data_IF_482260862428
#
_entry.id   IF_482260862428
#
_cell.length_a   1.000
_cell.length_b   1.000
_cell.length_c   1.000
_cell.angle_alpha   90.00
_cell.angle_beta   90.00
_cell.angle_gamma   90.00
#
_symmetry.space_group_name_H-M   'P 1'
#
loop_
_entity.id
_entity.type
_entity.pdbx_description
1 polymer ?
#
# COMPACT_ATOMS: atom_id res chain seq x y z
N UNK A 1 2.42 -30.12 -0.16
CA UNK A 1 4.09 -30.22 -0.12
C UNK A 1 3.97 -28.86 1.04
N UNK A 2 5.44 -28.85 1.20
CA UNK A 2 6.18 -28.06 2.19
C UNK A 2 5.71 -26.40 1.81
N UNK A 3 5.88 -26.04 0.45
CA UNK A 3 5.82 -24.95 -0.13
C UNK A 3 4.08 -24.23 -0.36
N UNK A 4 3.49 -25.11 -0.89
CA UNK A 4 1.66 -25.34 -0.84
C UNK A 4 1.27 -24.72 1.14
N UNK A 5 1.88 -25.89 1.46
CA UNK A 5 1.44 -25.16 3.22
C UNK A 5 1.97 -24.04 3.66
N UNK A 6 3.00 -23.95 3.07
CA UNK A 6 3.95 -22.23 3.53
C UNK A 6 2.71 -20.90 2.83
N UNK A 7 2.36 -21.29 1.80
CA UNK A 7 2.04 -20.02 0.72
C UNK A 7 0.56 -19.84 1.68
N UNK A 8 0.37 -21.11 2.03
CA UNK A 8 -1.24 -21.27 2.48
C UNK A 8 -1.24 -20.67 4.33
N UNK A 9 0.13 -20.77 4.94
CA UNK A 9 0.25 -20.01 6.29
C UNK A 9 0.37 -18.33 6.17
N UNK A 10 1.33 -18.15 4.87
CA UNK A 10 1.27 -16.72 4.56
C UNK A 10 0.29 -15.87 4.02
N UNK A 11 -0.47 -16.22 3.44
CA UNK A 11 -2.19 -16.33 2.65
C UNK A 11 -2.53 -15.76 4.01
N UNK A 12 -2.75 -16.90 4.88
CA UNK A 12 -3.73 -16.32 6.30
C UNK A 12 -2.57 -15.40 6.99
N UNK A 13 -1.30 -15.49 7.34
CA UNK A 13 -1.10 -14.03 7.87
C UNK A 13 -1.81 -12.59 7.30
N UNK A 14 -1.27 -12.80 5.79
CA UNK A 14 -1.78 -11.48 4.94
C UNK A 14 -3.19 -11.13 5.42
N UNK A 15 -4.45 -12.03 5.47
CA UNK A 15 -5.72 -11.83 5.74
C UNK A 15 -6.14 -10.89 6.92
N UNK A 16 -5.01 -11.32 8.07
CA UNK A 16 -5.02 -10.77 9.41
C UNK A 16 -4.02 -9.60 9.26
N UNK A 17 -3.47 -8.74 8.90
CA UNK A 17 -2.81 -7.73 8.80
C UNK A 17 -3.54 -6.92 9.08
N UNK A 18 -3.25 -6.00 10.45
CA UNK A 18 -3.91 -4.69 10.62
C UNK A 18 -2.92 -4.01 9.92
N UNK A 19 -2.70 -3.58 8.53
CA UNK A 19 -2.24 -2.06 7.77
C UNK A 19 -2.67 -0.55 8.73
N UNK A 20 -2.23 -0.04 8.64
CA UNK A 20 -1.95 1.24 8.64
C UNK A 20 -1.69 2.33 7.69
N UNK A 21 -2.85 3.14 7.03
CA UNK A 21 -2.25 3.89 6.14
C UNK A 21 -2.29 5.30 6.19
N UNK A 22 -1.52 6.33 6.22
CA UNK A 22 -1.66 7.89 6.27
C UNK A 22 -1.35 8.23 5.24
N UNK A 23 -1.57 9.33 4.96
CA UNK A 23 -1.23 10.88 4.11
C UNK A 23 -1.23 11.98 4.86
N UNK A 24 0.06 12.61 4.24
CA UNK A 24 0.33 14.07 5.24
C UNK A 24 0.77 14.90 3.83
N UNK A 25 0.81 16.39 4.06
CA UNK A 25 1.71 17.27 3.03
C UNK A 25 2.69 17.13 3.71
N UNK A 26 3.75 17.30 2.96
CA UNK A 26 4.98 17.49 3.11
C UNK A 26 5.46 19.11 2.39
N UNK A 27 6.83 19.33 3.21
CA UNK A 27 6.93 20.58 3.21
C UNK A 27 7.52 21.33 1.41
N UNK A 28 7.66 20.27 0.64
CA UNK A 28 7.69 20.70 -1.15
C UNK A 28 5.90 20.71 -1.19
N UNK A 29 4.84 20.60 -0.64
CA UNK A 29 3.17 20.94 -0.79
C UNK A 29 3.23 19.68 -1.54
N UNK A 30 4.21 18.16 -1.55
CA UNK A 30 3.21 16.68 -2.10
C UNK A 30 2.41 16.41 -0.89
N UNK A 31 2.20 14.97 -1.54
CA UNK A 31 1.18 14.55 -0.79
C UNK A 31 1.86 13.44 -0.29
N UNK A 32 2.70 13.13 0.75
CA UNK A 32 3.08 11.51 1.41
C UNK A 32 2.31 10.75 2.04
N UNK A 33 2.64 9.19 1.27
CA UNK A 33 1.62 8.74 1.91
C UNK A 33 1.77 6.95 2.13
N UNK A 34 2.32 6.73 3.42
CA UNK A 34 3.10 6.04 4.64
C UNK A 34 2.32 4.56 4.74
N UNK A 35 2.37 3.44 4.79
CA UNK A 35 1.99 2.49 5.18
C UNK A 35 2.79 1.70 6.00
N UNK A 36 1.57 1.43 7.20
CA UNK A 36 3.03 0.97 8.36
C UNK A 36 1.78 -0.85 8.85
N UNK A 37 3.01 -1.85 9.24
CA UNK A 37 1.91 -2.72 9.03
C UNK A 37 3.72 -3.59 9.83
N UNK A 38 3.19 -5.10 10.60
CA UNK A 38 4.02 -5.99 10.92
C UNK A 38 4.23 -7.23 9.76
N UNK A 39 5.17 -6.76 8.73
CA UNK A 39 5.50 -7.64 8.17
C UNK A 39 7.01 -8.69 8.33
N UNK A 40 7.46 -8.79 9.31
CA UNK A 40 8.65 -9.38 9.77
C UNK A 40 8.49 -10.79 9.66
N UNK A 41 7.49 -11.35 10.38
CA UNK A 41 7.23 -12.78 9.83
C UNK A 41 7.45 -13.55 8.39
N UNK A 42 6.45 -12.47 7.41
CA UNK A 42 6.59 -12.52 6.53
C UNK A 42 7.82 -12.61 5.28
N UNK A 43 8.79 -11.44 6.04
CA UNK A 43 9.31 -11.80 5.29
C UNK A 43 10.67 -12.64 5.84
N UNK A 44 10.53 -12.73 6.89
CA UNK A 44 11.84 -13.84 7.53
C UNK A 44 11.80 -15.03 7.08
N UNK A 45 10.51 -15.66 6.24
CA UNK A 45 10.26 -17.04 6.27
C UNK A 45 10.67 -16.68 4.38
N UNK A 46 11.37 -15.57 4.06
CA UNK A 46 11.96 -15.57 2.45
C UNK A 46 11.13 -15.03 1.38
N UNK A 47 9.89 -14.91 1.84
CA UNK A 47 9.01 -13.88 1.21
C UNK A 47 9.49 -12.67 1.16
N UNK A 48 8.90 -11.79 -0.35
CA UNK A 48 9.11 -10.56 -0.62
C UNK A 48 7.45 -10.23 -1.25
N UNK A 49 7.80 -8.43 -0.54
CA UNK A 49 6.56 -7.87 -0.07
C UNK A 49 6.60 -6.42 -0.96
N UNK A 50 5.56 -6.06 -1.45
CA UNK A 50 5.52 -4.81 -2.09
C UNK A 50 4.48 -4.28 -1.99
N UNK A 51 4.72 -2.90 -2.19
CA UNK A 51 3.37 -1.98 -1.58
C UNK A 51 2.62 -1.46 -3.00
N UNK A 52 1.27 -1.63 -2.73
CA UNK A 52 0.83 -1.07 -3.92
C UNK A 52 -0.38 0.41 -3.79
N UNK A 53 -0.11 1.10 -4.55
CA UNK A 53 -0.89 2.73 -3.94
C UNK A 53 -1.91 2.84 -4.67
N UNK A 54 -2.83 3.19 -3.90
CA UNK A 54 -4.03 4.05 -5.27
C UNK A 54 -4.43 5.36 -4.77
N UNK A 55 -5.26 6.45 -5.92
CA UNK A 55 -5.49 7.56 -5.87
C UNK A 55 -7.02 7.38 -6.22
N UNK A 56 -7.80 8.28 -5.63
CA UNK A 56 -9.01 9.30 -6.04
C UNK A 56 -9.22 10.49 -5.84
N UNK A 57 -10.11 10.84 -6.41
CA UNK A 57 -10.49 12.47 -6.23
C UNK A 57 -11.96 12.06 -5.25
N UNK A 58 -12.20 10.84 -5.51
CA UNK A 58 -13.55 10.76 -4.15
C UNK A 58 -13.25 9.61 -3.41
N UNK A 59 -13.55 9.91 -2.06
CA UNK A 59 -13.73 9.05 -0.86
C UNK A 59 -14.11 7.59 -1.16
N UNK A 60 -14.95 7.50 -1.60
CA UNK A 60 -15.22 6.12 -1.75
C UNK A 60 -15.39 5.30 -2.85
N UNK A 61 -14.95 5.70 -4.43
CA UNK A 61 -14.97 5.26 -5.51
C UNK A 61 -14.24 5.55 -6.10
N UNK A 62 -13.92 5.35 -7.67
CA UNK A 62 -12.94 5.71 -8.23
C UNK A 62 -11.40 5.44 -8.35
N UNK A 63 -11.28 4.75 -7.18
CA UNK A 63 -9.55 4.49 -7.07
C UNK A 63 -8.48 3.88 -8.02
N UNK A 64 -7.79 4.47 -8.46
CA UNK A 64 -6.99 3.63 -9.94
C UNK A 64 -5.40 3.42 -9.10
N UNK A 65 -4.96 2.49 -9.61
CA UNK A 65 -3.34 2.19 -9.19
C UNK A 65 -2.67 2.82 -9.49
N UNK A 66 -1.71 3.75 -8.84
CA UNK A 66 -1.00 4.63 -9.13
C UNK A 66 0.68 4.00 -9.52
N UNK A 67 1.16 3.02 -8.19
CA UNK A 67 2.44 2.31 -8.34
C UNK A 67 2.26 1.34 -7.57
N UNK A 68 3.28 0.29 -8.48
CA UNK A 68 3.58 -0.34 -7.04
C UNK A 68 5.35 -0.42 -6.66
N UNK A 69 5.35 -0.67 -5.25
CA UNK A 69 6.99 -0.50 -5.14
C UNK A 69 7.24 -1.28 -3.37
N UNK A 70 8.75 -1.60 -3.61
CA UNK A 70 9.23 -2.02 -2.44
C UNK A 70 9.11 -1.45 -0.82
N UNK A 71 9.18 -0.01 -1.37
CA UNK A 71 9.02 0.97 -0.45
C UNK A 71 7.84 0.91 0.60
N UNK A 72 7.46 1.29 1.91
CA UNK A 72 6.46 1.33 2.41
C UNK A 72 5.55 2.96 2.15
N UNK A 73 6.58 3.56 1.10
CA UNK A 73 6.29 5.71 1.07
C UNK A 73 5.83 5.57 -0.64
N UNK A 74 4.67 6.54 -0.33
CA UNK A 74 5.23 7.04 -2.04
C UNK A 74 4.40 8.41 -1.87
N UNK A 75 4.96 8.91 -2.52
CA UNK A 75 5.01 10.54 -2.83
C UNK A 75 4.34 10.62 -4.01
N UNK A 76 3.03 11.43 -3.67
CA UNK A 76 2.50 11.88 -4.89
C UNK A 76 2.94 13.34 -5.06
N UNK A 77 3.12 13.17 -6.10
CA UNK A 77 4.30 14.87 -6.56
C UNK A 77 3.36 15.82 -8.02
N UNK A 78 2.36 14.66 -8.35
CA UNK A 78 1.27 15.62 -9.33
C UNK A 78 -0.35 15.45 -8.86
N UNK A 79 -0.56 16.52 -9.40
CA UNK A 79 -2.05 16.70 -9.08
C UNK A 79 -2.87 18.17 -9.24
N UNK A 80 -4.15 18.11 -9.60
CA UNK A 80 -4.50 19.41 -9.95
C UNK A 80 -4.83 20.35 -8.24
N UNK A 81 -3.83 21.37 -8.63
CA UNK A 81 -4.51 22.17 -7.57
C UNK A 81 -5.67 22.95 -6.89
N UNK A 82 -5.78 22.68 -5.69
CA UNK A 82 -7.19 22.32 -5.13
C UNK A 82 -7.88 21.63 -4.72
N UNK A 83 -7.74 20.10 -5.68
CA UNK A 83 -8.32 18.80 -5.79
C UNK A 83 -7.78 18.52 -4.43
N UNK A 84 -8.56 17.76 -3.67
CA UNK A 84 -8.77 16.53 -2.36
C UNK A 84 -8.54 15.46 -3.59
N UNK A 85 -7.29 14.89 -2.70
CA UNK A 85 -7.11 13.26 -3.19
C UNK A 85 -7.01 12.48 -1.94
N UNK A 86 -7.90 11.34 -2.06
CA UNK A 86 -7.89 10.08 -1.14
C UNK A 86 -6.95 9.03 -1.47
N UNK A 87 -6.25 7.91 -0.80
CA UNK A 87 -5.26 7.08 -1.29
C UNK A 87 -5.84 5.53 -0.16
N UNK A 88 -5.41 5.00 -0.83
CA UNK A 88 -5.64 3.31 -0.66
C UNK A 88 -4.22 2.87 -0.47
N UNK A 89 -4.24 2.09 -0.36
CA UNK A 89 -2.93 0.89 -0.47
C UNK A 89 -3.20 -0.88 0.49
N UNK A 90 -2.15 -1.36 -0.19
CA UNK A 90 -2.22 -3.18 0.10
C UNK A 90 -1.14 -3.19 0.40
N UNK A 91 -0.57 -4.21 0.70
CA UNK A 91 0.58 -5.00 0.65
C UNK A 91 0.56 -6.58 -0.95
N UNK A 92 1.16 -6.41 -1.15
CA UNK A 92 1.47 -7.57 -2.06
C UNK A 92 2.21 -8.53 -1.93
N UNK A 93 2.32 -10.04 -1.57
CA UNK A 93 3.10 -10.52 -1.42
C UNK A 93 3.75 -11.75 -2.66
N UNK A 94 5.02 -12.30 -2.58
CA UNK A 94 5.55 -13.22 -3.30
C UNK A 94 6.32 -14.15 -3.34
N UNK A 95 6.73 -15.22 -3.29
CA UNK A 95 7.51 -16.05 -3.00
C UNK A 95 8.87 -16.08 -3.44
N UNK A 96 9.79 -16.66 -3.52
CA UNK A 96 11.62 -16.33 -3.79
C UNK A 96 11.39 -16.73 -5.07
N UNK A 97 10.54 -16.82 -5.70
CA UNK A 97 10.86 -17.08 -7.78
C UNK A 97 10.02 -15.74 -7.84
N UNK A 98 9.18 -15.03 -7.36
CA UNK A 98 8.48 -13.46 -7.83
C UNK A 98 7.22 -14.53 -8.28
N UNK A 99 6.51 -14.98 -7.62
CA UNK A 99 5.47 -15.65 -8.49
C UNK A 99 4.54 -15.13 -6.84
N UNK A 100 3.41 -14.51 -7.23
CA UNK A 100 2.34 -13.69 -6.34
C UNK A 100 1.45 -14.77 -5.10
N UNK A 101 1.63 -14.67 -4.10
CA UNK A 101 1.11 -15.46 -3.19
C UNK A 101 0.13 -15.07 -2.26
N UNK A 102 -0.29 -13.97 -2.46
CA UNK A 102 -1.05 -13.05 -1.40
C UNK A 102 -1.62 -11.85 -1.55
N UNK A 103 -2.29 -10.95 -0.87
CA UNK A 103 -2.11 -9.67 -1.21
C UNK A 103 -3.16 -9.39 0.62
N UNK A 104 -3.08 -8.19 1.61
CA UNK A 104 -3.95 -7.80 2.00
C UNK A 104 -5.13 -7.11 1.50
N UNK A 105 -6.38 -6.50 2.35
CA UNK A 105 -7.57 -6.33 2.09
C UNK A 105 -7.09 -5.10 1.64
N UNK A 106 -7.71 -3.78 0.88
CA UNK A 106 -7.24 -2.48 0.63
C UNK A 106 -7.59 -1.59 2.03
N UNK A 107 -6.71 -0.51 2.03
CA UNK A 107 -6.69 0.28 3.85
C UNK A 107 -7.10 1.44 3.01
N UNK A 108 -7.69 2.17 3.21
CA UNK A 108 -8.22 3.77 3.30
C UNK A 108 -6.57 4.26 3.82
N UNK A 109 -6.70 5.05 3.55
CA UNK A 109 -5.51 6.67 4.08
C UNK A 109 -6.51 7.27 5.22
N UNK A 110 -6.02 7.22 6.74
CA UNK A 110 -6.70 7.97 7.47
C UNK A 110 -7.40 9.31 7.31
N UNK A 111 -5.96 9.95 6.67
CA UNK A 111 -5.97 11.31 6.06
C UNK A 111 -6.15 11.38 5.02
N UNK A 112 -6.86 12.41 4.14
CA UNK A 112 -6.86 12.86 2.94
C UNK A 112 -6.05 14.04 2.67
N UNK A 113 -5.46 14.81 2.14
CA UNK A 113 -4.68 15.78 1.68
C UNK A 113 -5.18 16.85 0.25
N UNK A 114 -5.25 18.07 0.76
CA UNK A 114 -5.69 18.98 -0.93
C UNK A 114 -4.12 18.55 -0.68
N UNK A 115 -3.86 18.75 -2.58
CA UNK A 115 -2.45 18.97 -3.05
C UNK A 115 -1.95 20.31 -3.96
N UNK A 116 -1.18 20.66 -3.52
CA UNK A 116 -1.49 22.41 -3.77
C UNK A 116 0.04 22.67 -4.91
N UNK A 117 -0.52 22.36 -6.31
CA UNK A 117 0.25 22.81 -7.24
C UNK A 117 0.19 24.10 -7.70
N UNK A 118 1.93 24.98 -7.64
CA UNK A 118 1.81 26.54 -8.02
C UNK A 118 0.93 26.74 -9.38
#
# INVERSE_FOLDING_TARGET
>A
DGKAEMDKMIAQKASKLNLMARSAKTAKKNIKVVVKGDLKAITDAGYTVKYKFYRSTKKSAGYKAMLTKKAPTYFNTCGKKGTMYYYKARVMIYDKEGNFVAQTALKQCKYANRLWTK
#
